data_IF_472667438316
#
_entry.id   IF_472667438316
#
_cell.length_a   1.000
_cell.length_b   1.000
_cell.length_c   1.000
_cell.angle_alpha   90.00
_cell.angle_beta   90.00
_cell.angle_gamma   90.00
#
_symmetry.space_group_name_H-M   'P 1'
#
loop_
_entity.id
_entity.type
_entity.pdbx_description
1 polymer ?
#
# COMPACT_ATOMS: atom_id res chain seq x y z
N UNK A 1 -40.46 -9.84 1.36
CA UNK A 1 -39.70 -10.00 2.49
C UNK A 1 -38.71 -10.53 3.04
N UNK A 2 -38.71 -11.77 2.07
CA UNK A 2 -37.70 -13.09 2.58
C UNK A 2 -36.33 -12.85 1.44
N UNK A 3 -36.14 -12.35 0.18
CA UNK A 3 -35.33 -11.99 -0.36
C UNK A 3 -33.92 -10.85 -0.69
N UNK A 4 -34.82 -9.21 0.38
CA UNK A 4 -33.77 -8.24 0.46
C UNK A 4 -32.94 -8.45 1.90
N UNK A 5 -33.60 -9.26 2.83
CA UNK A 5 -32.91 -9.95 3.72
C UNK A 5 -31.82 -10.90 3.52
N UNK A 6 -32.00 -11.91 2.29
CA UNK A 6 -30.54 -12.46 2.14
C UNK A 6 -29.48 -11.43 1.69
N UNK A 7 -29.59 -10.78 0.42
CA UNK A 7 -29.15 -9.61 -0.29
C UNK A 7 -28.03 -9.06 0.61
N UNK A 8 -29.06 -8.62 2.01
CA UNK A 8 -28.06 -7.78 3.44
C UNK A 8 -27.11 -8.45 3.68
N UNK A 9 -27.56 -9.75 4.22
CA UNK A 9 -26.53 -10.66 4.81
C UNK A 9 -25.58 -11.19 4.05
N UNK A 10 -25.29 -10.98 2.80
CA UNK A 10 -24.80 -11.37 1.76
C UNK A 10 -23.43 -10.34 1.38
N UNK A 11 -24.02 -9.33 1.65
CA UNK A 11 -23.20 -7.56 1.97
C UNK A 11 -22.42 -7.57 3.09
N UNK A 12 -23.11 -7.84 4.21
CA UNK A 12 -22.61 -7.83 5.05
C UNK A 12 -21.49 -8.68 5.31
N UNK A 13 -21.78 -10.21 5.05
CA UNK A 13 -20.81 -11.22 5.17
C UNK A 13 -19.50 -10.48 4.07
N UNK A 14 -19.63 -10.46 3.12
CA UNK A 14 -19.06 -9.79 1.96
C UNK A 14 -18.55 -8.66 2.85
N UNK A 15 -18.86 -7.46 3.22
CA UNK A 15 -18.02 -6.55 3.70
C UNK A 15 -16.92 -6.93 4.94
N UNK A 16 -17.54 -7.77 5.66
CA UNK A 16 -16.81 -8.40 7.10
C UNK A 16 -15.46 -9.40 6.41
N UNK A 17 -15.52 -9.82 5.41
CA UNK A 17 -14.62 -10.53 4.39
C UNK A 17 -13.24 -9.39 3.49
N UNK A 18 -14.20 -8.46 3.05
CA UNK A 18 -13.46 -7.30 3.08
C UNK A 18 -12.28 -6.50 3.77
N UNK A 19 -13.29 -6.45 4.87
CA UNK A 19 -12.38 -5.34 6.26
C UNK A 19 -11.41 -6.63 6.74
N UNK A 20 -11.89 -7.61 6.60
CA UNK A 20 -10.65 -9.03 7.35
C UNK A 20 -9.65 -8.86 6.66
N UNK A 21 -9.57 -9.05 4.92
CA UNK A 21 -8.72 -8.86 4.23
C UNK A 21 -7.74 -7.80 4.34
N UNK A 22 -8.78 -6.60 4.80
CA UNK A 22 -7.84 -5.13 4.57
C UNK A 22 -6.88 -5.25 6.10
N UNK A 23 -7.37 -5.90 6.78
CA UNK A 23 -7.04 -5.89 8.60
C UNK A 23 -5.65 -6.91 8.26
N UNK A 24 -5.70 -7.97 7.48
CA UNK A 24 -4.51 -9.37 7.36
C UNK A 24 -3.62 -8.90 6.67
N UNK A 25 -3.89 -7.74 5.36
CA UNK A 25 -2.91 -6.82 4.73
C UNK A 25 -2.46 -5.71 5.42
N UNK A 26 -2.75 -4.77 6.67
CA UNK A 26 -2.46 -4.07 7.28
C UNK A 26 -1.15 -4.71 8.07
N UNK A 27 -1.74 -6.19 9.11
CA UNK A 27 -0.75 -6.87 9.65
C UNK A 27 0.76 -7.23 9.05
N UNK A 28 0.56 -7.74 8.15
CA UNK A 28 1.70 -7.95 7.07
C UNK A 28 2.23 -6.83 6.89
N UNK A 29 1.94 -5.65 6.62
CA UNK A 29 2.24 -4.22 6.45
C UNK A 29 3.68 -3.97 7.47
N UNK A 30 2.84 -4.42 8.63
CA UNK A 30 3.92 -3.66 10.01
C UNK A 30 5.28 -4.37 10.09
N UNK A 31 5.08 -5.84 9.18
CA UNK A 31 5.88 -6.56 9.77
C UNK A 31 7.59 -5.60 9.14
N UNK A 32 8.52 -5.73 9.67
CA UNK A 32 9.72 -5.40 9.36
C UNK A 32 10.69 -5.62 8.35
N UNK A 33 9.87 -6.74 8.03
CA UNK A 33 10.36 -7.47 6.74
C UNK A 33 9.70 -7.07 5.35
N UNK A 34 8.54 -7.14 5.47
CA UNK A 34 7.75 -6.41 4.34
C UNK A 34 8.00 -5.25 3.89
N UNK A 35 8.48 -3.95 5.44
CA UNK A 35 9.11 -2.67 5.28
C UNK A 35 10.73 -2.76 4.72
N UNK A 36 11.00 -3.22 4.50
CA UNK A 36 12.33 -3.93 3.74
C UNK A 36 11.93 -4.40 2.50
N UNK A 37 11.13 -5.28 1.97
CA UNK A 37 10.84 -5.50 0.82
C UNK A 37 10.42 -4.20 0.20
N UNK A 38 9.50 -3.16 0.83
CA UNK A 38 8.53 -2.14 -0.14
C UNK A 38 9.75 -0.84 -0.31
N UNK A 39 10.95 -1.00 0.78
CA UNK A 39 11.48 0.29 0.31
C UNK A 39 12.56 -0.27 -0.82
N UNK A 40 13.58 -1.80 -0.43
CA UNK A 40 13.83 -2.20 -1.62
C UNK A 40 12.96 -1.83 -3.30
N UNK A 41 11.62 -2.39 -2.97
CA UNK A 41 11.27 -2.45 -4.35
C UNK A 41 10.99 -0.47 -4.80
N UNK A 42 10.68 0.18 -4.52
CA UNK A 42 10.54 1.82 -4.10
C UNK A 42 12.13 1.86 -4.68
N UNK A 43 13.02 1.90 -4.28
CA UNK A 43 14.14 1.94 -4.65
C UNK A 43 14.54 1.33 -5.82
N UNK A 44 14.02 -0.08 -6.45
CA UNK A 44 14.15 0.08 -7.48
C UNK A 44 13.47 0.57 -9.19
N UNK A 45 12.34 0.64 -8.39
CA UNK A 45 11.69 2.31 -9.16
C UNK A 45 12.03 3.12 -9.32
N UNK A 46 13.33 3.62 -8.28
CA UNK A 46 14.06 4.85 -8.87
C UNK A 46 13.60 5.75 -7.76
N UNK A 47 12.66 5.75 -7.06
CA UNK A 47 12.30 6.66 -5.16
C UNK A 47 13.63 6.97 -4.94
N UNK A 48 13.89 8.20 -4.93
CA UNK A 48 15.24 8.36 -4.22
C UNK A 48 16.64 8.57 -5.43
N UNK A 49 16.02 8.69 -6.93
CA UNK A 49 17.57 8.59 -7.81
C UNK A 49 16.84 9.82 -8.80
N UNK A 50 17.34 10.44 -9.23
CA UNK A 50 17.77 11.14 -10.44
C UNK A 50 17.03 10.99 -11.57
N UNK A 51 16.26 11.75 -12.06
CA UNK A 51 15.17 11.03 -13.00
C UNK A 51 15.64 11.82 -14.74
N UNK A 52 16.44 11.19 -15.17
CA UNK A 52 16.85 11.38 -16.53
C UNK A 52 16.62 10.91 -17.70
N UNK A 53 15.83 9.29 -17.80
CA UNK A 53 15.21 9.06 -19.12
C UNK A 53 13.97 9.39 -18.52
N UNK A 54 12.91 8.90 -19.84
CA UNK A 54 11.86 9.00 -20.04
C UNK A 54 11.22 7.47 -19.07
N UNK A 55 12.29 6.75 -19.56
CA UNK A 55 11.97 5.43 -18.68
C UNK A 55 11.81 5.24 -17.30
N UNK A 56 12.82 6.50 -16.42
CA UNK A 56 13.15 6.76 -15.11
C UNK A 56 11.79 7.80 -14.20
N UNK A 57 10.82 8.26 -15.25
CA UNK A 57 9.86 9.01 -15.29
C UNK A 57 8.41 8.05 -15.24
N UNK A 58 8.25 6.89 -16.05
CA UNK A 58 7.40 6.17 -15.66
C UNK A 58 7.94 5.22 -14.70
N UNK A 59 8.97 4.98 -14.48
CA UNK A 59 9.02 3.95 -13.50
C UNK A 59 8.63 5.10 -11.82
N UNK A 60 9.16 5.67 -11.72
CA UNK A 60 9.03 6.86 -10.71
C UNK A 60 7.25 7.54 -10.36
N UNK A 61 6.33 6.96 -11.62
CA UNK A 61 5.21 7.02 -11.09
C UNK A 61 4.27 6.29 -10.73
N UNK A 62 5.06 4.92 -11.12
CA UNK A 62 4.49 3.75 -10.63
C UNK A 62 5.07 3.50 -9.36
N UNK A 63 6.10 4.02 -8.66
CA UNK A 63 6.54 4.47 -7.28
C UNK A 63 5.60 5.32 -6.33
N UNK A 64 5.46 6.26 -7.16
CA UNK A 64 4.37 7.36 -6.79
C UNK A 64 2.79 6.95 -6.61
N UNK A 65 2.44 6.23 -7.29
CA UNK A 65 1.19 5.32 -7.26
C UNK A 65 1.67 4.39 -6.53
N UNK A 66 2.20 3.65 -5.90
CA UNK A 66 2.11 2.73 -4.91
C UNK A 66 2.22 3.68 -3.33
N UNK A 67 2.98 4.46 -3.45
CA UNK A 67 3.26 5.40 -2.28
C UNK A 67 1.81 6.07 -2.05
N UNK A 68 1.16 6.81 -2.99
CA UNK A 68 -0.42 7.46 -2.89
C UNK A 68 -1.35 5.88 -2.34
N UNK A 69 -0.82 4.80 -2.89
CA UNK A 69 -2.06 3.73 -2.32
C UNK A 69 -1.44 2.97 -0.65
N UNK A 70 -0.73 3.01 -0.36
CA UNK A 70 0.17 2.93 0.62
C UNK A 70 -0.12 4.42 2.11
N UNK A 71 -0.27 4.92 1.64
CA UNK A 71 -1.00 6.41 2.19
C UNK A 71 -2.35 6.75 2.22
N UNK A 72 -3.12 6.05 1.69
CA UNK A 72 -4.46 6.11 1.82
C UNK A 72 -4.64 4.27 2.78
N UNK A 73 -4.25 3.64 2.78
CA UNK A 73 -4.26 2.21 3.48
C UNK A 73 -4.07 2.22 5.00
N UNK A 74 -2.19 2.76 5.04
CA UNK A 74 -1.67 2.54 5.94
C UNK A 74 -0.84 3.49 6.12
N UNK A 75 -1.14 4.42 6.62
CA UNK A 75 -0.47 6.02 6.79
C UNK A 75 0.89 6.34 7.35
N UNK A 76 0.75 5.13 8.85
CA UNK A 76 2.06 5.26 9.29
C UNK A 76 3.47 4.31 9.32
N UNK A 77 2.77 3.80 8.28
CA UNK A 77 3.67 2.84 7.01
C UNK A 77 4.26 3.33 6.40
N UNK A 78 3.28 4.08 5.66
CA UNK A 78 3.78 5.34 4.33
C UNK A 78 4.83 6.52 4.96
N UNK A 79 4.37 6.49 6.06
CA UNK A 79 5.52 7.74 7.00
C UNK A 79 6.84 7.33 6.68
N UNK A 80 6.84 5.99 7.29
CA UNK A 80 7.86 5.49 7.99
C UNK A 80 8.98 5.38 6.94
N UNK A 81 8.18 4.63 5.59
CA UNK A 81 8.95 4.30 3.83
C UNK A 81 9.74 5.73 3.40
N UNK A 82 8.72 6.59 3.52
CA UNK A 82 9.27 7.91 2.71
C UNK A 82 10.50 8.82 3.91
N UNK A 83 9.95 8.71 5.48
CA UNK A 83 11.20 9.66 5.74
C UNK A 83 12.64 8.20 5.88
N UNK A 84 12.30 7.05 5.67
CA UNK A 84 13.74 6.05 5.24
C UNK A 84 14.05 6.47 4.26
N UNK A 85 13.32 6.50 2.96
CA UNK A 85 13.56 7.24 1.69
C UNK A 85 14.18 8.66 1.86
N UNK A 86 14.12 9.20 2.16
CA UNK A 86 14.40 10.71 2.48
C UNK A 86 15.98 10.46 3.59
N UNK A 87 16.24 9.75 3.84
CA UNK A 87 17.32 9.54 5.23
C UNK A 87 17.09 9.71 6.11
N UNK A 88 15.93 10.44 6.72
CA UNK A 88 15.40 10.88 8.04
C UNK A 88 15.25 9.53 8.61
N UNK A 89 15.94 9.64 10.17
CA UNK A 89 15.91 8.43 10.99
C UNK A 89 15.39 8.77 12.27
#
# INVERSE_FOLDING_TARGET
MSQLMTQEEERAEQARLDEAERLDWFEMMQSPAAERIWLQLLQELGAGRLMVTENDMRMRNIADQILNRMAQAVPDIYIRIVCKLQGIQ
#
